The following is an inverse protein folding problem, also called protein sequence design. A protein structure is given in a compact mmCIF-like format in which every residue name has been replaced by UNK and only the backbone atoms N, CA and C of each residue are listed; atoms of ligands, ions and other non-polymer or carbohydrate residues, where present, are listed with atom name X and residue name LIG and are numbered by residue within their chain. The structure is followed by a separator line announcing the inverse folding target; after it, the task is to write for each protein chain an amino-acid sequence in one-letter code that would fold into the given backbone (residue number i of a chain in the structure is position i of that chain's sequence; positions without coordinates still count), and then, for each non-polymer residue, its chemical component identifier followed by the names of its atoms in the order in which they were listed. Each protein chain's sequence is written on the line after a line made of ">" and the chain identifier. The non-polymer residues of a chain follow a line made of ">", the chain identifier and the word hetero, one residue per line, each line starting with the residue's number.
data_IF_088110973192
#
_entry.id   IF_088110973192
#
_cell.length_a   1.000
_cell.length_b   1.000
_cell.length_c   1.000
_cell.angle_alpha   90.00
_cell.angle_beta   90.00
_cell.angle_gamma   90.00
#
_symmetry.space_group_name_H-M   'P 1'
#
loop_
_entity.id
_entity.type
_entity.pdbx_description
1 polymer ?
#
# COMPACT_ATOMS: atom_id res chain seq x y z
N UNK A 1 -12.53 27.01 -18.48
CA UNK A 1 -12.65 26.14 -16.84
C UNK A 1 -12.93 24.74 -16.89
N UNK A 2 -11.92 23.90 -17.03
CA UNK A 2 -11.76 22.68 -16.24
C UNK A 2 -10.62 22.08 -15.88
N UNK A 3 -10.58 22.13 -14.21
CA UNK A 3 -9.77 21.78 -13.77
C UNK A 3 -10.08 21.04 -12.36
N UNK A 4 -11.58 20.70 -12.57
CA UNK A 4 -11.57 19.63 -11.15
C UNK A 4 -12.06 18.34 -11.08
N UNK A 5 -12.00 17.56 -12.26
CA UNK A 5 -12.29 16.39 -11.99
C UNK A 5 -11.05 15.58 -12.83
N UNK A 6 -9.56 15.93 -12.65
CA UNK A 6 -8.97 15.29 -12.74
C UNK A 6 -7.93 14.76 -11.44
N UNK A 7 -8.42 15.33 -10.23
CA UNK A 7 -7.92 15.14 -9.15
C UNK A 7 -8.17 14.18 -8.47
N UNK A 8 -9.35 13.45 -8.27
CA UNK A 8 -9.83 12.40 -7.57
C UNK A 8 -9.38 11.07 -8.38
N UNK A 9 -9.39 10.95 -10.03
CA UNK A 9 -8.67 9.45 -10.69
C UNK A 9 -7.05 9.90 -10.41
N UNK A 10 -6.22 11.43 -10.43
CA UNK A 10 -5.07 10.85 -10.07
C UNK A 10 -4.81 10.72 -8.24
N UNK A 11 -5.66 10.77 -7.97
CA UNK A 11 -5.63 10.46 -6.06
C UNK A 11 -5.71 8.83 -6.38
N UNK A 12 -7.09 8.34 -6.95
CA UNK A 12 -7.17 7.07 -6.91
C UNK A 12 -6.01 6.02 -7.52
N UNK A 13 -5.43 6.61 -8.89
CA UNK A 13 -4.02 5.97 -9.49
C UNK A 13 -2.94 6.27 -8.67
N UNK A 14 -3.12 7.07 -7.45
CA UNK A 14 -1.88 7.03 -7.01
C UNK A 14 -1.75 6.20 -5.58
N UNK A 15 -3.15 6.00 -5.43
CA UNK A 15 -3.10 5.02 -3.73
C UNK A 15 -2.65 3.83 -4.66
N UNK A 16 -3.38 3.38 -6.08
CA UNK A 16 -3.17 2.17 -6.63
C UNK A 16 -2.01 1.57 -6.47
N UNK A 17 -0.88 2.38 -7.51
CA UNK A 17 0.26 2.65 -7.13
C UNK A 17 0.90 2.50 -6.05
N UNK A 18 0.77 3.05 -5.10
CA UNK A 18 1.36 2.60 -3.40
C UNK A 18 0.98 1.33 -3.10
N UNK A 19 -0.61 0.92 -3.47
CA UNK A 19 -0.71 -0.91 -3.34
C UNK A 19 0.13 -1.34 -3.49
N UNK A 20 0.20 -1.31 -5.28
CA UNK A 20 1.10 -1.94 -5.69
C UNK A 20 2.75 -2.18 -5.58
N UNK A 21 3.05 -1.21 -4.83
CA UNK A 21 4.45 -0.60 -4.49
C UNK A 21 4.52 -1.45 -3.31
N UNK A 22 3.71 -1.32 -2.34
CA UNK A 22 3.65 -1.72 -1.21
C UNK A 22 3.72 -3.56 -1.12
N UNK A 23 2.59 -4.25 -2.47
CA UNK A 23 2.76 -5.63 -2.35
C UNK A 23 4.05 -6.36 -2.98
N UNK A 24 4.72 -5.32 -3.69
CA UNK A 24 6.68 -5.45 -3.82
C UNK A 24 7.43 -6.00 -2.62
N UNK A 25 6.99 -4.47 -1.73
CA UNK A 25 7.63 -4.36 -0.64
C UNK A 25 7.24 -5.96 0.38
N UNK A 26 6.21 -6.27 0.37
CA UNK A 26 5.71 -7.46 1.08
C UNK A 26 6.24 -8.83 0.82
N UNK A 27 6.01 -8.94 -0.63
CA UNK A 27 7.21 -9.92 -1.27
C UNK A 27 8.54 -10.34 -1.21
N UNK A 28 9.60 -8.86 -0.93
CA UNK A 28 10.18 -9.08 -0.65
C UNK A 28 10.89 -9.17 0.80
N UNK A 29 10.46 -8.36 1.94
CA UNK A 29 10.05 -8.77 3.43
C UNK A 29 9.42 -10.27 4.05
N UNK A 30 8.32 -10.91 3.16
CA UNK A 30 8.72 -12.00 3.56
C UNK A 30 9.20 -13.40 2.51
N UNK A 31 10.24 -12.87 1.55
CA UNK A 31 11.11 -13.27 1.10
C UNK A 31 12.06 -14.64 1.86
N UNK A 32 11.56 -15.38 2.95
CA UNK A 32 11.96 -16.31 3.69
C UNK A 32 13.56 -16.95 3.31
N UNK A 33 14.59 -16.21 3.52
CA UNK A 33 15.83 -16.64 3.24
C UNK A 33 15.98 -16.41 5.06
N UNK A 34 15.44 -17.47 5.75
CA UNK A 34 16.00 -18.14 7.31
C UNK A 34 14.74 -18.08 8.33
N UNK A 35 14.65 -17.76 9.66
CA UNK A 35 13.96 -17.33 10.56
C UNK A 35 13.98 -15.85 10.16
N UNK A 36 12.42 -15.79 10.49
CA UNK A 36 11.39 -14.60 10.31
C UNK A 36 11.87 -13.47 11.78
N UNK A 37 12.56 -12.92 11.68
CA UNK A 37 13.16 -11.93 12.53
C UNK A 37 12.03 -10.85 13.25
N UNK A 38 11.84 -10.87 14.26
CA UNK A 38 10.83 -10.11 15.27
C UNK A 38 10.71 -8.68 14.35
N UNK A 39 11.74 -7.43 13.43
CA UNK A 39 11.77 -6.65 12.99
C UNK A 39 10.84 -7.27 11.27
N UNK A 40 11.00 -8.21 10.84
CA UNK A 40 10.43 -8.60 9.79
C UNK A 40 8.88 -8.74 10.35
N UNK A 41 8.78 -9.25 10.99
CA UNK A 41 7.20 -9.43 11.70
C UNK A 41 6.46 -7.91 11.72
N UNK A 42 6.99 -7.36 12.60
CA UNK A 42 6.77 -5.97 12.50
C UNK A 42 6.54 -5.07 11.19
N UNK A 43 7.37 -4.89 10.51
CA UNK A 43 7.43 -4.41 8.79
C UNK A 43 6.43 -5.13 8.42
N UNK A 44 5.95 -6.28 8.26
CA UNK A 44 4.71 -7.05 7.40
C UNK A 44 3.10 -6.53 8.26
N UNK A 45 3.51 -6.47 9.52
CA UNK A 45 2.34 -5.93 10.38
C UNK A 45 2.11 -4.41 9.77
N UNK A 46 3.50 -3.43 9.97
CA UNK A 46 2.64 -2.20 9.49
C UNK A 46 2.72 -2.21 7.75
N UNK A 47 3.13 -2.71 6.94
CA UNK A 47 3.00 -3.20 5.73
C UNK A 47 1.12 -3.09 5.14
N UNK A 48 0.83 -4.13 6.19
CA UNK A 48 -0.89 -4.07 5.78
C UNK A 48 -1.52 -3.48 6.46
N UNK A 49 -1.54 -2.73 7.72
CA UNK A 49 -2.12 -1.96 8.05
C UNK A 49 -2.28 -0.66 6.81
N UNK A 50 -1.34 -0.10 6.17
CA UNK A 50 -1.04 0.44 5.48
C UNK A 50 -1.93 0.31 3.78
N UNK A 51 -1.63 -0.91 3.70
CA UNK A 51 -2.15 -1.20 2.60
C UNK A 51 -3.95 -1.06 3.18
N UNK A 52 -4.67 -1.77 4.11
CA UNK A 52 -5.51 -1.57 4.72
C UNK A 52 -6.36 0.28 4.99
N UNK A 53 -5.50 0.86 5.41
CA UNK A 53 -5.62 2.35 5.23
C UNK A 53 -6.24 2.93 4.00
N UNK A 54 -5.26 2.47 2.65
CA UNK A 54 -5.53 2.82 1.25
C UNK A 54 -6.45 2.13 0.74
N UNK A 55 -7.04 1.22 1.14
CA UNK A 55 -8.04 0.38 0.72
C UNK A 55 -9.54 0.63 0.78
N UNK A 56 -9.09 1.32 2.68
CA UNK A 56 -10.48 2.65 3.34
C UNK A 56 -10.49 3.81 2.44
N UNK A 57 -9.55 4.13 2.11
CA UNK A 57 -9.86 5.62 1.32
C UNK A 57 -9.99 5.88 -0.03
N UNK A 58 -9.79 4.40 -1.03
CA UNK A 58 -10.27 4.07 -2.20
C UNK A 58 -12.12 3.70 -2.15
N UNK A 59 -12.18 2.78 -1.13
CA UNK A 59 -14.04 2.89 -0.83
C UNK A 59 -14.59 3.81 -0.37
N UNK A 60 -14.01 5.09 0.35
CA UNK A 60 -14.38 6.31 0.47
C UNK A 60 -14.65 7.28 -0.55
N UNK A 61 -14.12 6.94 -1.62
CA UNK A 61 -13.93 7.82 -2.66
C UNK A 61 -15.39 7.27 -3.60
#
# INVERSE_FOLDING_TARGET
>A
MKAATQNSSSISETLRARKAHLTALLKIVDSKVGKSTAMQKLTITAIKAEMGLIDHKLKKQ
#
